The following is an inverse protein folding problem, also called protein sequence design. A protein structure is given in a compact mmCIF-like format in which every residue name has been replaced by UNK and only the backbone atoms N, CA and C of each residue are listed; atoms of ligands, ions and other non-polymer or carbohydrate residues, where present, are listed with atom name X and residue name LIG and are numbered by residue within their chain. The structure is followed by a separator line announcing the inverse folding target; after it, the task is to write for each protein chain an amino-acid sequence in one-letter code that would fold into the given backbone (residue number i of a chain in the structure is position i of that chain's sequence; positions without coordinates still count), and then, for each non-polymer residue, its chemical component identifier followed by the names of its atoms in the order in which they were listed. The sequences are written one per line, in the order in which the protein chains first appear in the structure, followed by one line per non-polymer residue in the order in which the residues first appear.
data_IF_706094016964
#
_entry.id   IF_706094016964
#
_cell.length_a   1.000
_cell.length_b   1.000
_cell.length_c   1.000
_cell.angle_alpha   90.00
_cell.angle_beta   90.00
_cell.angle_gamma   90.00
#
_symmetry.space_group_name_H-M   'P 1'
#
loop_
_entity.id
_entity.type
_entity.pdbx_description
1 polymer ?
#
# COMPACT_ATOMS: atom_id res chain seq x y z
N UNK A 1 33.21 -6.35 -10.82
CA UNK A 1 32.58 -4.67 -10.87
C UNK A 1 31.52 -5.08 -11.55
N UNK A 2 30.08 -5.21 -11.27
CA UNK A 2 29.13 -5.13 -12.29
C UNK A 2 28.72 -3.87 -12.90
N UNK A 3 28.79 -3.52 -13.70
CA UNK A 3 28.43 -2.24 -14.15
C UNK A 3 27.03 -1.62 -13.41
N UNK A 4 26.77 -1.14 -12.94
CA UNK A 4 25.19 -0.38 -12.29
C UNK A 4 25.21 -0.17 -13.10
N UNK A 5 24.05 -0.06 -14.59
CA UNK A 5 23.61 0.36 -15.26
C UNK A 5 22.77 1.47 -14.75
N UNK A 6 23.25 3.05 -14.70
CA UNK A 6 22.82 3.97 -14.39
C UNK A 6 21.35 4.80 -16.05
N UNK A 7 20.14 4.51 -15.77
CA UNK A 7 19.67 4.79 -16.25
C UNK A 7 18.48 6.15 -15.82
N UNK A 8 18.21 7.14 -16.09
CA UNK A 8 17.75 8.20 -15.79
C UNK A 8 16.34 7.57 -16.19
N UNK A 9 15.21 7.70 -15.14
CA UNK A 9 13.61 7.50 -15.13
C UNK A 9 13.18 8.88 -15.31
N UNK A 10 12.30 9.01 -16.12
CA UNK A 10 11.60 10.02 -16.45
C UNK A 10 10.59 10.47 -14.86
N UNK A 11 10.85 11.40 -13.85
CA UNK A 11 9.65 11.39 -13.51
C UNK A 11 8.31 12.16 -13.69
N UNK A 12 7.87 10.76 -13.67
CA UNK A 12 6.31 10.73 -13.96
C UNK A 12 4.94 11.95 -13.25
N UNK A 13 5.68 12.03 -12.72
CA UNK A 13 4.58 12.72 -11.39
C UNK A 13 5.03 14.39 -10.96
N UNK A 14 6.08 14.76 -11.25
CA UNK A 14 6.91 16.03 -11.20
C UNK A 14 7.49 16.97 -11.65
N UNK A 15 7.05 17.77 -12.17
CA UNK A 15 7.45 19.23 -13.27
C UNK A 15 8.72 19.24 -13.05
N UNK A 16 9.19 18.83 -12.22
CA UNK A 16 10.61 19.98 -12.23
C UNK A 16 11.84 19.23 -11.28
N UNK A 17 11.94 17.72 -11.14
CA UNK A 17 12.65 16.74 -10.64
C UNK A 17 13.37 16.52 -11.73
N UNK A 18 14.65 17.07 -12.10
CA UNK A 18 15.82 16.38 -12.75
C UNK A 18 16.33 14.93 -12.00
N UNK A 19 15.97 13.65 -12.44
CA UNK A 19 16.74 12.47 -11.66
C UNK A 19 18.35 12.34 -11.72
N UNK A 20 18.81 12.19 -11.03
CA UNK A 20 20.53 12.70 -10.88
C UNK A 20 20.92 11.12 -10.85
N UNK A 21 20.32 10.38 -10.16
CA UNK A 21 21.23 9.26 -10.16
C UNK A 21 19.76 7.79 -10.27
N UNK A 22 19.36 6.81 -10.67
CA UNK A 22 18.75 5.89 -10.46
C UNK A 22 19.50 4.19 -10.21
N UNK A 23 19.54 3.45 -9.22
CA UNK A 23 20.07 2.51 -9.09
C UNK A 23 18.74 1.39 -9.35
N UNK A 24 19.09 0.74 -10.38
CA UNK A 24 18.27 -0.31 -10.57
C UNK A 24 18.48 -1.60 -9.80
N UNK A 25 19.55 -1.73 -9.64
CA UNK A 25 20.58 -3.12 -8.96
C UNK A 25 20.83 -2.94 -7.76
N UNK A 26 19.55 -2.95 -6.74
CA UNK A 26 19.71 -2.65 -5.60
C UNK A 26 19.98 -4.28 -5.33
N UNK A 27 20.70 -4.48 -4.44
CA UNK A 27 20.59 -5.82 -4.02
C UNK A 27 21.18 -5.92 -2.49
N UNK A 28 21.42 -6.93 -1.49
CA UNK A 28 21.79 -6.85 0.06
C UNK A 28 23.28 -6.02 0.04
N UNK A 29 24.18 -6.29 -0.85
CA UNK A 29 25.31 -6.07 -0.79
C UNK A 29 25.77 -4.66 -0.98
N UNK A 30 24.69 -3.79 -1.20
CA UNK A 30 24.49 -2.10 -1.48
C UNK A 30 24.64 -1.69 0.28
N UNK A 31 24.17 -2.54 1.25
CA UNK A 31 23.78 -2.19 2.35
C UNK A 31 25.05 -2.59 3.65
N UNK A 32 25.88 -3.76 3.44
CA UNK A 32 27.01 -4.69 4.16
C UNK A 32 28.24 -4.11 3.48
N UNK A 33 28.49 -3.09 2.67
CA UNK A 33 29.79 -2.42 1.76
C UNK A 33 30.18 -1.04 2.86
N UNK A 34 31.08 -1.12 3.22
CA UNK A 34 32.00 0.33 3.72
C UNK A 34 31.83 1.69 2.97
N UNK A 35 30.64 1.21 2.18
CA UNK A 35 30.14 2.41 0.89
C UNK A 35 29.00 3.14 1.25
N UNK A 36 28.19 2.89 2.46
CA UNK A 36 27.21 3.08 3.30
C UNK A 36 27.62 4.67 4.16
N UNK A 37 29.18 4.44 4.60
CA UNK A 37 29.48 5.38 5.66
C UNK A 37 30.14 6.88 4.60
N UNK A 38 30.27 7.34 3.50
CA UNK A 38 30.77 7.87 2.54
C UNK A 38 29.76 8.61 1.37
N UNK A 39 29.88 10.08 1.54
CA UNK A 39 29.15 11.00 0.60
C UNK A 39 28.10 10.17 -0.54
N UNK A 40 28.57 9.19 -0.87
CA UNK A 40 27.37 8.64 -1.90
C UNK A 40 25.93 8.64 -1.77
N UNK A 41 25.56 8.64 -0.43
CA UNK A 41 23.99 8.42 -0.10
C UNK A 41 23.63 9.64 0.81
N UNK A 42 24.22 10.59 0.98
CA UNK A 42 23.44 11.83 2.06
C UNK A 42 22.47 12.14 1.22
N UNK A 43 21.86 12.18 0.07
CA UNK A 43 20.73 12.51 -0.45
C UNK A 43 19.91 11.18 -0.72
N UNK A 44 19.52 10.22 -0.34
CA UNK A 44 18.55 8.80 -0.29
C UNK A 44 16.87 9.15 -0.57
N UNK A 45 16.73 8.94 -2.04
CA UNK A 45 14.85 8.56 -2.09
C UNK A 45 14.74 7.05 -2.19
N UNK A 46 13.72 6.70 -2.11
CA UNK A 46 12.92 4.90 -2.44
C UNK A 46 12.19 5.05 -3.11
N UNK A 47 12.09 4.04 -4.58
CA UNK A 47 10.76 4.50 -5.50
C UNK A 47 10.70 2.48 -5.17
N UNK A 48 8.94 2.74 -4.75
CA UNK A 48 8.48 1.27 -4.37
C UNK A 48 6.90 1.44 -5.75
N UNK A 49 6.14 1.70 -5.91
CA UNK A 49 5.70 2.56 -6.47
C UNK A 49 5.44 3.22 -7.84
N UNK A 50 6.58 4.39 -7.45
CA UNK A 50 6.87 5.03 -8.44
C UNK A 50 5.65 6.18 -8.39
N UNK A 51 4.59 6.39 -7.80
CA UNK A 51 3.13 7.46 -7.91
C UNK A 51 3.40 8.59 -7.21
N UNK A 52 4.61 9.16 -6.53
CA UNK A 52 4.39 9.92 -5.78
C UNK A 52 5.65 10.43 -6.09
N UNK A 53 6.18 12.06 -6.20
CA UNK A 53 7.59 13.18 -6.46
C UNK A 53 8.09 12.63 -5.16
N UNK A 54 7.90 12.15 -4.39
CA UNK A 54 8.34 11.94 -2.79
C UNK A 54 9.85 10.78 -3.51
N UNK A 55 9.51 9.80 -4.28
CA UNK A 55 10.64 8.95 -4.73
C UNK A 55 11.91 9.59 -5.50
N UNK A 56 11.59 10.75 -5.80
CA UNK A 56 12.67 11.25 -6.47
C UNK A 56 12.51 12.82 -6.56
N UNK A 57 13.94 12.73 -6.20
CA UNK A 57 13.94 14.68 -5.62
C UNK A 57 15.74 15.05 -6.80
N UNK A 58 15.67 16.15 -6.75
CA UNK A 58 16.25 16.46 -7.89
C UNK A 58 17.60 16.69 -6.65
N UNK A 59 19.15 16.33 -7.11
CA UNK A 59 20.81 16.08 -6.41
C UNK A 59 20.79 14.77 -5.82
N UNK A 60 19.09 14.06 -5.44
CA UNK A 60 19.17 12.68 -4.79
C UNK A 60 19.17 11.60 -5.67
N UNK A 61 20.04 10.81 -4.74
CA UNK A 61 20.33 9.10 -5.30
C UNK A 61 18.52 8.66 -5.28
N UNK A 62 17.98 8.14 -6.13
CA UNK A 62 16.93 6.96 -5.67
C UNK A 62 16.99 5.50 -6.07
N UNK A 63 16.65 4.82 -5.20
CA UNK A 63 16.98 3.17 -5.33
C UNK A 63 15.37 3.02 -5.50
N UNK A 64 15.34 2.38 -6.62
CA UNK A 64 14.21 1.73 -7.12
C UNK A 64 13.92 -0.21 -7.06
N UNK A 65 12.89 -0.25 -6.61
CA UNK A 65 12.69 -1.72 -5.75
C UNK A 65 11.90 -2.53 -6.82
N UNK A 66 11.72 -1.81 -7.43
CA UNK A 66 10.93 -2.13 -8.06
C UNK A 66 11.23 -3.39 -9.64
N UNK A 67 12.54 -3.72 -9.72
CA UNK A 67 13.39 -4.48 -10.63
C UNK A 67 13.97 -5.76 -9.58
N UNK A 68 14.32 -5.74 -8.70
CA UNK A 68 15.00 -6.62 -7.47
C UNK A 68 13.84 -7.21 -6.91
N UNK A 69 12.61 -6.38 -5.78
CA UNK A 69 11.86 -6.69 -5.21
C UNK A 69 10.64 -6.70 -5.39
N UNK A 70 10.43 -7.15 -6.86
CA UNK A 70 8.90 -7.45 -7.02
C UNK A 70 8.37 -8.55 -6.75
N UNK A 71 9.27 -9.61 -6.05
CA UNK A 71 8.54 -10.88 -5.53
C UNK A 71 7.29 -11.15 -4.81
N UNK A 72 6.25 -12.24 -5.29
CA UNK A 72 5.37 -12.45 -4.37
C UNK A 72 4.57 -13.64 -3.97
N UNK A 73 5.14 -14.28 -3.00
CA UNK A 73 4.96 -15.67 -2.55
C UNK A 73 3.54 -15.68 -1.36
N UNK A 74 2.87 -16.17 -2.01
CA UNK A 74 1.55 -16.78 -0.97
C UNK A 74 1.74 -18.03 -0.25
N UNK A 75 2.27 -18.14 0.81
CA UNK A 75 1.87 -20.06 1.56
C UNK A 75 0.40 -20.10 1.85
N UNK A 76 -0.12 -21.22 1.37
CA UNK A 76 -1.38 -21.04 1.01
C UNK A 76 -1.60 -22.22 2.51
N UNK A 77 -0.85 -22.50 3.67
CA UNK A 77 -1.12 -23.37 4.43
C UNK A 77 -1.58 -21.67 5.70
N UNK A 78 -0.68 -21.09 5.53
CA UNK A 78 -1.06 -19.57 6.42
C UNK A 78 -1.74 -19.07 6.04
N UNK A 79 -2.29 -18.94 5.09
CA UNK A 79 -3.13 -17.34 4.31
C UNK A 79 -1.91 -16.13 3.86
N UNK A 80 -0.70 -16.64 4.40
CA UNK A 80 0.24 -14.94 4.24
C UNK A 80 0.92 -14.98 3.05
N UNK A 81 0.85 -13.84 2.60
CA UNK A 81 1.63 -13.65 1.59
C UNK A 81 2.89 -12.58 1.89
N UNK A 82 4.22 -12.85 1.36
CA UNK A 82 5.21 -12.17 1.22
C UNK A 82 5.44 -11.76 -0.11
N UNK A 83 5.51 -9.82 -0.03
CA UNK A 83 5.80 -9.03 -0.94
C UNK A 83 7.25 -8.39 -0.64
N UNK A 84 7.94 -8.62 -1.70
CA UNK A 84 8.95 -7.49 -1.67
C UNK A 84 8.66 -5.52 -1.96
N UNK A 85 9.47 -4.91 -1.20
CA UNK A 85 9.05 -3.37 -1.21
C UNK A 85 8.56 -2.93 -2.95
N UNK A 86 9.22 -3.39 -3.95
CA UNK A 86 9.11 -3.12 -5.17
C UNK A 86 7.43 -3.17 -6.02
N UNK A 87 6.71 -4.35 -4.80
CA UNK A 87 5.28 -5.01 -5.24
C UNK A 87 4.36 -3.89 -5.63
N UNK A 88 3.72 -3.46 -6.74
CA UNK A 88 2.64 -3.01 -7.23
C UNK A 88 1.31 -3.84 -6.53
N UNK A 89 0.55 -2.82 -6.24
CA UNK A 89 -0.73 -3.47 -5.35
C UNK A 89 -1.58 -4.06 -6.47
N UNK A 90 -1.25 -3.35 -7.54
CA UNK A 90 -2.23 -4.04 -8.57
C UNK A 90 -1.83 -5.56 -8.70
N UNK A 91 -0.84 -5.59 -8.75
CA UNK A 91 0.38 -7.26 -9.06
C UNK A 91 0.04 -7.88 -8.07
N UNK A 92 0.24 -7.28 -6.66
CA UNK A 92 -1.19 -7.92 -5.07
C UNK A 92 -2.02 -8.75 -5.63
N UNK A 93 -2.87 -8.20 -5.78
CA UNK A 93 -4.39 -8.01 -5.87
C UNK A 93 -4.64 -9.54 -6.96
N UNK A 94 -3.77 -8.95 -8.62
CA UNK A 94 -4.00 -10.11 -9.58
C UNK A 94 -3.53 -11.79 -9.19
N UNK A 95 -2.56 -11.41 -8.17
CA UNK A 95 -1.92 -12.89 -8.31
C UNK A 95 -2.38 -12.89 -6.20
N UNK A 96 -3.26 -12.54 -5.48
CA UNK A 96 -4.10 -13.18 -4.43
C UNK A 96 -5.11 -13.37 -5.34
N UNK A 97 -6.13 -13.27 -6.15
CA UNK A 97 -7.09 -13.38 -6.89
C UNK A 97 -7.22 -15.06 -7.18
N UNK A 98 -6.02 -15.35 -8.14
CA UNK A 98 -5.61 -16.78 -8.45
C UNK A 98 -5.85 -17.54 -7.39
N UNK A 99 -6.12 -17.25 -6.34
CA UNK A 99 -5.54 -18.05 -4.74
C UNK A 99 -6.97 -18.05 -4.04
N UNK A 100 -8.25 -17.18 -4.71
CA UNK A 100 -9.44 -16.98 -3.96
C UNK A 100 -9.11 -16.14 -3.06
N UNK A 101 -7.71 -15.15 -2.85
CA UNK A 101 -7.81 -14.61 -1.40
C UNK A 101 -7.71 -13.22 -2.22
N UNK A 102 -7.93 -12.22 -0.96
CA UNK A 102 -7.67 -10.48 -1.11
C UNK A 102 -7.11 -9.96 -0.23
N UNK A 103 -6.65 -8.38 -0.28
CA UNK A 103 -5.87 -7.62 0.89
C UNK A 103 -6.47 -6.36 0.41
N UNK A 104 -6.82 -5.54 1.63
CA UNK A 104 -7.36 -4.30 1.48
C UNK A 104 -6.38 -3.16 1.23
N UNK A 105 -7.05 -2.68 -0.34
CA UNK A 105 -5.79 -1.94 -1.12
C UNK A 105 -6.98 -0.88 -1.04
N UNK A 106 -6.66 0.13 -1.39
CA UNK A 106 -6.87 1.46 -2.07
C UNK A 106 -7.64 1.32 -3.05
N UNK A 107 -8.14 2.55 -4.34
CA UNK A 107 -8.80 2.28 -5.51
C UNK A 107 -7.96 2.48 -6.38
N UNK A 108 -7.25 2.31 -6.36
CA UNK A 108 -5.76 2.85 -7.64
C UNK A 108 -4.76 1.12 -7.21
N UNK A 109 -4.58 0.89 -8.29
CA UNK A 109 -3.71 -0.15 -8.86
C UNK A 109 -2.43 -0.22 -8.36
N UNK A 110 -1.74 1.51 -8.76
CA UNK A 110 -0.49 1.70 -9.21
C UNK A 110 0.48 1.24 -8.13
N UNK A 111 -0.51 2.47 -6.85
CA UNK A 111 0.78 2.09 -5.63
C UNK A 111 1.34 1.19 -5.21
N UNK A 112 2.78 1.21 -4.90
CA UNK A 112 3.82 0.41 -4.29
C UNK A 112 3.38 -0.24 -2.85
N UNK A 113 4.24 -0.60 -2.56
CA UNK A 113 4.53 -1.02 -0.93
C UNK A 113 4.02 0.19 -0.03
N UNK A 114 5.12 1.20 -0.45
CA UNK A 114 4.76 2.00 0.46
C UNK A 114 3.56 2.53 0.72
N UNK A 115 2.09 2.56 0.02
CA UNK A 115 0.71 3.20 0.30
C UNK A 115 0.64 1.74 1.63
N UNK A 116 1.27 0.74 1.93
CA UNK A 116 1.03 -0.44 3.12
C UNK A 116 1.34 0.35 4.43
N UNK A 117 2.95 0.78 4.05
CA UNK A 117 3.81 1.24 5.23
C UNK A 117 3.60 2.82 5.91
N UNK A 118 2.74 3.07 4.86
CA UNK A 118 2.07 4.68 5.80
C UNK A 118 0.42 4.91 5.82
N UNK A 119 -0.40 3.57 6.25
CA UNK A 119 -1.42 3.42 6.53
C UNK A 119 -1.68 2.39 5.37
N UNK A 120 -2.70 2.59 4.72
CA UNK A 120 -3.62 1.99 3.63
C UNK A 120 -4.82 2.08 3.64
N UNK A 121 -5.53 3.34 3.42
CA UNK A 121 -7.27 3.42 3.60
C UNK A 121 -7.78 2.49 1.94
N UNK A 122 -8.65 1.85 2.64
CA UNK A 122 -9.13 0.78 1.66
C UNK A 122 -10.81 0.75 2.06
N UNK A 123 -11.75 0.75 0.91
CA UNK A 123 -13.19 -0.02 0.94
C UNK A 123 -13.48 -0.66 1.92
N UNK A 124 -12.48 -1.69 2.36
CA UNK A 124 -12.77 -2.55 3.20
C UNK A 124 -12.24 -2.95 4.42
N UNK A 125 -11.47 -1.76 5.13
CA UNK A 125 -10.85 -1.00 5.88
C UNK A 125 -12.00 -1.00 7.23
N UNK A 126 -13.23 -0.94 7.32
CA UNK A 126 -13.95 -1.18 7.95
C UNK A 126 -14.39 -2.58 8.70
N UNK A 127 -14.01 -3.46 7.80
CA UNK A 127 -14.55 -4.83 8.30
C UNK A 127 -12.83 -5.11 8.77
N UNK A 128 -11.94 -5.12 7.90
CA UNK A 128 -10.33 -5.58 7.72
C UNK A 128 -8.84 -4.99 8.62
N UNK A 129 -9.66 -3.35 9.35
CA UNK A 129 -8.60 -2.54 9.57
C UNK A 129 -7.79 -1.97 8.55
N UNK A 130 -6.64 -0.94 8.29
CA UNK A 130 -6.03 -0.55 7.57
C UNK A 130 -5.27 -1.37 6.60
N UNK A 131 -4.62 -1.34 5.76
CA UNK A 131 -3.49 -2.38 5.26
C UNK A 131 -2.64 -2.78 6.30
N UNK A 132 -1.79 -1.47 6.62
CA UNK A 132 -0.51 -1.50 7.49
C UNK A 132 -1.12 -2.54 9.16
N UNK A 133 -2.37 -2.80 9.65
CA UNK A 133 -2.44 -3.44 10.19
C UNK A 133 -2.74 -4.90 10.16
N UNK A 134 -2.20 -5.29 8.92
CA UNK A 134 -2.12 -6.76 8.36
C UNK A 134 -0.76 -7.48 8.37
N UNK A 135 -0.17 -6.44 8.52
CA UNK A 135 1.49 -6.44 8.64
C UNK A 135 1.66 -7.70 10.09
N UNK A 136 2.21 -8.48 9.25
CA UNK A 136 3.02 -9.95 10.13
C UNK A 136 4.30 -9.57 10.30
N UNK A 137 5.43 -9.49 9.53
CA UNK A 137 6.54 -9.04 9.21
C UNK A 137 7.38 -8.28 8.63
N UNK A 138 8.41 -7.73 8.95
CA UNK A 138 9.02 -7.12 7.16
C UNK A 138 10.73 -6.90 8.08
N UNK A 139 11.34 -7.36 7.12
CA UNK A 139 12.75 -7.01 6.34
C UNK A 139 13.09 -6.06 5.79
N UNK A 140 14.62 -5.03 6.22
CA UNK A 140 15.09 -4.22 5.83
C UNK A 140 15.98 -3.49 6.38
N UNK A 141 16.30 -1.87 5.60
CA UNK A 141 17.37 -1.25 6.62
C UNK A 141 16.72 -0.34 6.94
N UNK A 142 17.53 -0.10 8.05
CA UNK A 142 17.65 1.42 8.49
C UNK A 142 18.24 2.23 8.20
N UNK A 143 17.75 3.85 8.28
CA UNK A 143 18.88 4.65 7.40
C UNK A 143 20.21 4.65 7.55
N UNK A 144 20.44 4.38 8.44
CA UNK A 144 22.14 4.17 8.66
C UNK A 144 22.93 2.68 8.53
N UNK A 145 21.76 2.08 7.69
CA UNK A 145 22.35 0.63 7.36
C UNK A 145 22.26 -0.41 8.27
N UNK A 146 21.91 0.08 9.18
CA UNK A 146 21.74 -1.77 10.10
C UNK A 146 20.58 -2.48 9.64
N UNK A 147 20.30 -3.97 9.14
CA UNK A 147 19.46 -4.60 8.41
C UNK A 147 18.48 -4.79 10.00
N UNK A 148 17.19 -4.76 9.90
CA UNK A 148 16.40 -5.37 10.64
C UNK A 148 15.68 -6.47 9.82
N UNK A 149 14.79 -7.28 10.85
CA UNK A 149 14.17 -8.58 10.29
C UNK A 149 12.73 -8.56 12.37
N UNK A 150 11.84 -7.77 11.53
CA UNK A 150 10.86 -7.61 12.56
C UNK A 150 9.51 -8.28 12.73
N UNK A 151 8.87 -8.54 13.30
CA UNK A 151 8.06 -9.49 13.14
C UNK A 151 6.68 -8.74 14.45
N UNK A 152 5.60 -8.90 14.07
CA UNK A 152 4.20 -8.39 15.23
C UNK A 152 4.57 -9.26 16.78
N UNK A 153 4.45 -8.26 17.64
CA UNK A 153 4.64 -8.75 18.93
C UNK A 153 5.98 -9.35 18.97
N UNK A 154 7.06 -8.51 19.21
CA UNK A 154 8.45 -8.31 19.51
C UNK A 154 8.17 -8.54 20.88
N UNK A 155 9.89 -9.42 21.23
CA UNK A 155 9.95 -9.32 22.86
C UNK A 155 10.88 -8.51 23.45
N UNK A 156 11.64 -8.19 22.17
CA UNK A 156 12.96 -6.99 22.50
C UNK A 156 11.88 -5.33 22.11
N UNK A 157 12.52 -5.08 23.59
CA UNK A 157 11.52 -3.36 23.70
C UNK A 157 12.48 -2.54 22.26
N UNK A 158 13.53 -2.97 21.86
CA UNK A 158 13.97 -1.90 21.17
C UNK A 158 13.23 -2.33 19.68
N UNK A 159 13.16 -3.35 19.46
CA UNK A 159 12.76 -3.70 17.94
C UNK A 159 11.13 -3.48 18.05
N UNK A 160 11.07 -3.68 19.19
CA UNK A 160 8.87 -3.20 19.55
C UNK A 160 8.73 -1.75 19.07
N UNK A 161 9.83 -0.98 19.61
CA UNK A 161 9.92 0.28 19.32
C UNK A 161 10.40 1.26 17.66
N UNK A 162 11.32 0.09 17.12
CA UNK A 162 11.19 0.00 15.77
C UNK A 162 10.43 -0.43 15.02
N UNK A 163 9.23 -1.21 15.39
CA UNK A 163 8.39 -1.87 14.45
C UNK A 163 7.27 -0.90 14.44
N UNK A 164 6.90 -0.24 16.05
CA UNK A 164 5.77 0.94 16.15
C UNK A 164 5.87 2.17 15.37
N UNK A 165 7.19 2.74 15.24
CA UNK A 165 7.49 3.76 14.19
C UNK A 165 7.42 3.38 13.05
N UNK A 166 7.85 2.16 11.93
CA UNK A 166 8.16 1.64 10.95
C UNK A 166 6.49 1.72 10.73
N UNK A 167 5.39 1.52 11.40
CA UNK A 167 3.71 1.29 11.05
C UNK A 167 3.61 2.74 11.04
N UNK A 168 3.87 3.21 9.73
CA UNK A 168 3.45 5.06 9.14
C UNK A 168 4.55 5.97 8.91
N UNK A 169 5.75 5.39 9.73
CA UNK A 169 6.60 6.44 9.37
C UNK A 169 7.90 5.54 8.84
N UNK A 170 7.67 4.78 7.95
CA UNK A 170 8.73 3.55 7.54
C UNK A 170 9.37 4.26 6.23
N UNK A 171 8.75 5.49 5.04
CA UNK A 171 9.43 6.24 4.48
C UNK A 171 10.34 7.02 4.86
N UNK A 172 10.37 7.30 6.11
CA UNK A 172 11.35 8.78 6.50
C UNK A 172 12.74 8.20 6.82
N UNK A 173 12.94 6.36 7.53
CA UNK A 173 14.20 6.60 8.15
C UNK A 173 14.30 4.71 7.95
N UNK A 174 13.79 4.18 7.06
CA UNK A 174 14.10 3.07 6.59
C UNK A 174 13.88 2.47 5.31
N UNK A 175 14.42 1.34 4.78
CA UNK A 175 14.24 1.10 2.88
C UNK A 175 13.81 -0.46 3.68
N UNK A 176 12.41 -0.57 3.23
CA UNK A 176 11.80 -2.21 3.56
C UNK A 176 11.90 -2.49 2.04
N UNK A 177 12.31 -3.77 2.48
CA UNK A 177 12.81 -4.92 1.42
C UNK A 177 11.84 -6.18 0.86
N UNK A 178 11.09 -6.26 2.48
CA UNK A 178 10.17 -7.38 2.24
C UNK A 178 9.24 -7.09 3.32
N UNK A 179 7.69 -7.46 3.11
CA UNK A 179 6.59 -7.26 4.00
C UNK A 179 5.61 -8.96 3.87
N UNK A 180 5.19 -9.38 5.26
CA UNK A 180 4.58 -10.83 4.95
C UNK A 180 2.90 -9.72 5.24
N UNK A 181 2.12 -10.48 4.75
CA UNK A 181 0.99 -10.06 5.25
C UNK A 181 -0.08 -10.86 5.22
N UNK A 182 -1.00 -10.52 6.32
CA UNK A 182 -1.82 -10.95 6.69
C UNK A 182 -3.06 -10.97 5.58
N UNK A 183 -3.67 -12.32 4.85
CA UNK A 183 -4.48 -12.01 3.59
C UNK A 183 -5.65 -12.55 4.15
N UNK A 184 -7.17 -11.76 3.67
CA UNK A 184 -8.15 -12.23 3.66
C UNK A 184 -8.73 -13.39 2.90
N UNK A 185 -10.15 -13.39 3.11
CA UNK A 185 -11.15 -14.50 1.53
C UNK A 185 -11.31 -13.11 0.52
N UNK A 186 -11.35 -13.61 -0.35
CA UNK A 186 -11.84 -12.71 -1.68
C UNK A 186 -13.33 -13.47 -1.77
N UNK A 187 -14.26 -12.10 -1.30
CA UNK A 187 -15.63 -11.99 -1.75
C UNK A 187 -16.04 -11.26 -2.76
N UNK A 188 -17.06 -11.59 -2.88
CA UNK A 188 -17.49 -10.64 -4.39
C UNK A 188 -17.94 -8.99 -3.48
N UNK A 189 -18.26 -8.04 -4.77
CA UNK A 189 -17.63 -6.71 -3.93
C UNK A 189 -18.96 -5.76 -4.82
N UNK A 190 -19.89 -5.78 -4.19
CA UNK A 190 -21.21 -5.04 -4.91
C UNK A 190 -20.81 -3.42 -5.11
N UNK A 191 -20.65 -2.21 -6.05
CA UNK A 191 -20.16 -1.15 -6.25
C UNK A 191 -21.39 -0.49 -6.85
N UNK A 192 -21.86 0.75 -6.04
CA UNK A 192 -22.65 1.55 -6.53
C UNK A 192 -22.31 2.82 -6.76
N UNK A 193 -22.12 3.32 -7.88
CA UNK A 193 -21.17 4.94 -8.13
C UNK A 193 -21.72 5.89 -9.01
N UNK A 194 -21.57 7.54 -8.39
CA UNK A 194 -22.43 8.27 -8.84
C UNK A 194 -22.10 9.96 -8.99
N UNK A 195 -22.79 10.90 -8.99
CA UNK A 195 -22.58 11.97 -9.20
C UNK A 195 -24.03 12.47 -8.33
N UNK A 196 -23.54 13.54 -7.03
CA UNK A 196 -24.34 13.64 -5.61
C UNK A 196 -24.31 14.93 -6.03
N UNK A 197 -25.32 16.04 -5.89
CA UNK A 197 -24.69 17.59 -5.24
C UNK A 197 -24.71 17.40 -3.61
N UNK A 198 -24.73 18.84 -3.15
CA UNK A 198 -24.46 18.27 -1.79
C UNK A 198 -25.24 18.04 -0.45
N UNK A 199 -26.52 18.19 -0.65
CA UNK A 199 -27.85 17.85 -0.28
C UNK A 199 -27.84 15.98 -0.02
N UNK A 200 -27.84 15.46 -1.13
CA UNK A 200 -27.82 14.29 -1.72
C UNK A 200 -26.48 13.92 -1.09
N UNK A 201 -25.75 14.40 -0.82
CA UNK A 201 -24.85 13.39 -0.29
C UNK A 201 -24.38 13.69 1.08
N UNK A 202 -25.22 15.08 1.93
CA UNK A 202 -25.57 15.15 3.04
C UNK A 202 -26.52 13.83 3.57
N UNK A 203 -27.30 13.73 2.77
CA UNK A 203 -28.45 12.40 3.40
C UNK A 203 -27.41 11.04 3.11
N UNK A 204 -27.01 10.85 2.40
CA UNK A 204 -26.00 9.50 1.80
C UNK A 204 -25.09 9.35 3.44
N UNK A 205 -24.47 10.60 3.90
CA UNK A 205 -23.13 10.24 4.94
C UNK A 205 -24.52 10.21 6.39
N UNK A 206 -25.35 10.24 6.48
CA UNK A 206 -26.50 10.22 7.48
C UNK A 206 -26.86 8.62 7.31
N UNK A 207 -27.17 8.22 6.38
CA UNK A 207 -27.35 7.05 6.25
C UNK A 207 -26.13 6.00 6.24
N UNK A 208 -24.73 6.64 6.14
CA UNK A 208 -23.67 5.70 6.07
C UNK A 208 -23.33 5.64 7.79
N UNK A 209 -24.00 6.09 8.51
CA UNK A 209 -23.87 6.14 10.19
C UNK A 209 -23.99 4.47 10.69
N UNK A 210 -25.31 4.23 10.00
CA UNK A 210 -26.11 2.97 10.07
C UNK A 210 -25.84 1.55 9.39
N UNK A 211 -24.60 2.23 8.32
CA UNK A 211 -23.50 0.58 7.47
C UNK A 211 -23.13 -0.04 8.33
N UNK A 212 -23.22 -1.46 8.26
CA UNK A 212 -22.72 -2.06 8.58
C UNK A 212 -21.39 -2.19 8.35
N UNK A 213 -20.30 -2.96 8.43
CA UNK A 213 -18.93 -3.36 8.86
C UNK A 213 -18.49 -3.20 6.99
N UNK A 214 -19.27 -4.24 6.74
CA UNK A 214 -18.73 -4.90 5.22
C UNK A 214 -19.30 -3.57 4.15
N UNK A 215 -19.56 -2.15 4.29
CA UNK A 215 -20.26 -1.08 3.68
C UNK A 215 -19.42 0.05 3.89
N UNK A 216 -19.14 0.77 3.03
CA UNK A 216 -18.29 1.82 2.99
C UNK A 216 -18.80 2.97 2.19
N UNK A 217 -18.64 3.88 2.02
CA UNK A 217 -18.56 5.01 1.89
C UNK A 217 -17.74 5.96 1.57
N UNK A 218 -17.22 5.81 0.08
CA UNK A 218 -16.03 6.81 -0.22
C UNK A 218 -16.59 8.05 -1.08
N UNK A 219 -16.49 9.36 -1.33
CA UNK A 219 -16.13 10.59 -1.76
C UNK A 219 -15.42 11.27 -2.49
N UNK A 220 -15.58 12.19 -3.65
CA UNK A 220 -14.23 12.83 -4.01
C UNK A 220 -15.52 14.06 -4.70
N UNK A 221 -14.68 15.46 -3.93
CA UNK A 221 -14.82 16.63 -4.44
C UNK A 221 -13.86 17.15 -5.45
N UNK A 222 -14.78 17.43 -6.40
CA UNK A 222 -13.51 18.10 -8.07
C UNK A 222 -14.63 18.92 -8.66
N UNK A 223 -15.07 19.01 -9.60
CA UNK A 223 -15.73 20.16 -10.22
C UNK A 223 -17.46 19.37 -9.55
N UNK A 224 -17.86 18.77 -9.48
CA UNK A 224 -18.36 17.66 -9.22
C UNK A 224 -18.32 16.64 -7.84
N UNK A 225 -19.46 16.16 -6.92
CA UNK A 225 -19.16 15.12 -6.26
C UNK A 225 -19.26 13.70 -6.49
N UNK A 226 -18.02 13.03 -6.73
CA UNK A 226 -18.70 11.35 -7.14
C UNK A 226 -18.52 10.43 -5.60
N UNK A 227 -19.54 9.73 -5.83
CA UNK A 227 -19.77 9.15 -4.39
C UNK A 227 -19.50 7.20 -4.79
N UNK A 228 -19.04 6.54 -4.23
CA UNK A 228 -18.52 5.63 -4.31
C UNK A 228 -19.04 4.62 -2.77
N UNK A 229 -19.74 3.89 -3.31
CA UNK A 229 -20.30 2.70 -2.24
C UNK A 229 -19.78 1.31 -2.67
N UNK A 230 -19.20 0.78 -1.34
CA UNK A 230 -18.75 -0.27 -1.50
C UNK A 230 -19.09 -1.24 -0.59
N UNK A 231 -19.75 -2.64 -1.20
CA UNK A 231 -20.43 -3.24 -0.31
C UNK A 231 -19.73 -4.96 -0.59
N UNK A 232 -19.12 -5.19 0.42
CA UNK A 232 -18.78 -6.86 0.72
C UNK A 232 -19.37 -7.64 0.84
N UNK A 233 -20.03 -8.86 0.14
CA UNK A 233 -20.79 -10.33 -0.21
C UNK A 233 -20.42 -11.17 0.09
N UNK A 234 -20.80 -11.47 1.49
CA UNK A 234 -19.89 -13.42 1.48
C UNK A 234 -21.17 -14.15 2.05
N UNK A 235 -22.24 -14.15 2.17
CA UNK A 235 -23.41 -14.66 2.19
C UNK A 235 -24.72 -14.28 1.79
N UNK A 236 -26.01 -15.52 1.72
CA UNK A 236 -26.96 -15.44 1.61
C UNK A 236 -27.76 -14.16 2.26
N UNK A 237 -27.52 -14.19 3.55
CA UNK A 237 -28.35 -13.41 4.69
C UNK A 237 -27.93 -12.29 4.61
N UNK A 238 -26.42 -12.14 5.23
CA UNK A 238 -25.93 -11.02 5.46
C UNK A 238 -25.80 -10.34 3.88
N UNK A 239 -26.14 -10.50 2.76
CA UNK A 239 -26.43 -10.15 1.20
C UNK A 239 -27.34 -9.41 1.23
N UNK A 240 -28.60 -10.19 1.61
CA UNK A 240 -29.79 -9.15 1.85
C UNK A 240 -30.32 -8.11 2.34
N UNK A 241 -29.24 -8.57 3.49
CA UNK A 241 -29.44 -7.18 4.71
C UNK A 241 -28.78 -5.74 4.06
N UNK A 242 -27.27 -6.39 3.56
CA UNK A 242 -26.85 -5.17 2.76
C UNK A 242 -27.29 -4.78 1.49
N UNK A 243 -28.19 -5.55 0.77
CA UNK A 243 -29.17 -5.23 -0.39
C UNK A 243 -30.28 -3.98 0.24
N UNK A 244 -30.61 -4.23 1.93
CA UNK A 244 -31.56 -3.44 2.08
C UNK A 244 -30.74 -2.05 2.54
N UNK A 245 -29.48 -1.74 2.95
CA UNK A 245 -29.07 -0.15 3.34
C UNK A 245 -28.83 0.24 1.46
N UNK A 246 -28.26 -0.90 0.54
CA UNK A 246 -27.97 -0.32 -0.43
C UNK A 246 -29.26 0.63 -1.38
N UNK A 247 -30.31 -0.33 -1.32
CA UNK A 247 -31.35 0.07 -1.68
C UNK A 247 -31.95 1.75 -1.93
N UNK A 248 -32.18 2.35 -0.44
CA UNK A 248 -32.29 3.97 -1.16
C UNK A 248 -31.53 4.84 -1.84
N UNK A 249 -30.06 4.44 -1.57
CA UNK A 249 -28.95 4.83 -2.50
C UNK A 249 -28.66 4.91 -3.70
N UNK A 250 -29.90 3.73 -4.56
CA UNK A 250 -29.86 3.14 -5.94
C UNK A 250 -30.96 3.98 -6.45
N UNK A 251 -32.05 4.37 -5.98
CA UNK A 251 -32.96 5.01 -6.45
C UNK A 251 -32.78 6.86 -6.43
N UNK A 252 -31.59 7.33 -5.95
CA UNK A 252 -31.29 8.49 -6.57
C UNK A 252 -30.56 8.50 -7.37
N UNK A 253 -30.27 8.08 -8.43
CA UNK A 253 -29.71 7.97 -9.45
C UNK A 253 -30.25 7.65 -10.93
#
# INVERSE_FOLDING_TARGET
MKNNSLLEVPNINSKDAKLKKLIYDVDESLFYEDNYSNEKFEHLCVCSGGTTSSCAKNGFTTLDLRKNYSKIHLDRKTNLVTIGGGVIMGDLVNHLQKHNRSFPIGLSKLPGAGYILTGGVSPLSRAYGLAIDNIESIKGFLGNGTFISLKKNQINPEEQLIWEAIKGAAPFFSIITEIELKTIQSNSIKVIEGFVNLNELTEIIKLSEEFPENISLQWIYAQKIYIYIFAELKNNLEDKRTEEYLMPVSYTH
#
